data_IF_025817645411
#
_entry.id   IF_025817645411
#
_cell.length_a   1.000
_cell.length_b   1.000
_cell.length_c   1.000
_cell.angle_alpha   90.00
_cell.angle_beta   90.00
_cell.angle_gamma   90.00
#
_symmetry.space_group_name_H-M   'P 1'
#
loop_
_entity.id
_entity.type
_entity.pdbx_description
1 polymer ?
#
# COMPACT_ATOMS: atom_id res chain seq x y z
N UNK A 1 -3.44 -61.78 28.27
CA UNK A 1 -2.18 -60.58 28.56
C UNK A 1 -2.13 -60.57 26.97
N UNK A 2 -3.26 -60.33 26.27
CA UNK A 2 -2.98 -59.70 24.61
C UNK A 2 -1.87 -58.74 24.42
N UNK A 3 -0.67 -59.30 23.68
CA UNK A 3 0.04 -58.04 22.97
C UNK A 3 -0.59 -56.90 22.20
N UNK A 4 -0.65 -55.86 22.79
CA UNK A 4 -1.41 -54.64 21.59
C UNK A 4 0.15 -53.98 20.95
N UNK A 5 -0.01 -54.65 19.54
CA UNK A 5 0.87 -54.81 18.57
C UNK A 5 0.73 -53.13 18.07
N UNK A 6 1.58 -52.22 19.13
CA UNK A 6 1.71 -51.02 18.50
C UNK A 6 2.79 -50.51 17.25
N UNK A 7 3.00 -51.74 16.46
CA UNK A 7 3.29 -51.90 15.00
C UNK A 7 2.84 -51.33 14.33
N UNK A 8 1.70 -50.35 13.46
CA UNK A 8 0.63 -49.98 12.27
C UNK A 8 0.20 -49.14 12.39
N UNK A 9 0.90 -47.83 13.57
CA UNK A 9 0.30 -46.88 13.81
C UNK A 9 1.19 -45.65 13.05
N UNK A 10 2.34 -46.37 11.96
CA UNK A 10 3.32 -45.49 11.18
C UNK A 10 3.60 -45.45 9.66
N UNK A 11 2.21 -45.78 9.33
CA UNK A 11 2.26 -45.37 7.97
C UNK A 11 1.78 -43.36 7.89
N UNK A 12 2.71 -43.03 8.22
CA UNK A 12 2.43 -41.59 8.15
C UNK A 12 2.56 -41.08 6.85
N UNK A 13 1.46 -40.42 6.43
CA UNK A 13 0.43 -40.47 5.05
C UNK A 13 1.77 -39.02 4.98
N UNK A 14 2.62 -38.87 4.20
CA UNK A 14 3.36 -37.87 3.62
C UNK A 14 2.45 -36.62 3.28
N UNK A 15 2.12 -35.96 3.93
CA UNK A 15 1.47 -34.84 4.03
C UNK A 15 1.85 -34.12 2.79
N UNK A 16 1.21 -33.76 1.50
CA UNK A 16 1.56 -33.58 0.38
C UNK A 16 2.09 -31.53 0.47
N UNK A 17 3.10 -31.41 0.63
CA UNK A 17 3.73 -29.82 1.35
C UNK A 17 3.21 -28.86 -0.03
N UNK A 18 2.33 -28.39 0.46
CA UNK A 18 1.62 -27.54 -0.72
C UNK A 18 2.69 -26.16 -0.87
N UNK A 19 3.78 -26.23 -1.52
CA UNK A 19 4.41 -25.20 -1.83
C UNK A 19 4.38 -25.02 -3.32
N UNK A 20 3.49 -23.49 -3.32
CA UNK A 20 3.46 -22.59 -5.00
C UNK A 20 5.31 -23.37 -5.76
N UNK A 21 4.54 -23.75 -6.70
CA UNK A 21 5.85 -24.70 -7.86
C UNK A 21 6.75 -23.27 -7.95
N UNK A 22 7.79 -23.39 -7.61
CA UNK A 22 8.97 -22.74 -7.85
C UNK A 22 9.59 -21.77 -8.93
N UNK A 23 9.21 -22.51 -9.90
CA UNK A 23 9.04 -21.65 -11.25
C UNK A 23 8.19 -19.96 -11.40
N UNK A 24 6.72 -20.34 -11.05
CA UNK A 24 6.06 -19.20 -11.08
C UNK A 24 6.24 -18.09 -10.11
N UNK A 25 6.71 -18.26 -9.07
CA UNK A 25 7.46 -17.31 -8.17
C UNK A 25 8.42 -16.49 -8.84
N UNK A 26 9.49 -17.29 -9.55
CA UNK A 26 10.68 -16.99 -10.22
C UNK A 26 10.39 -15.82 -11.28
N UNK A 27 9.22 -16.34 -11.99
CA UNK A 27 8.69 -15.92 -13.19
C UNK A 27 8.42 -14.21 -12.54
N UNK A 28 7.73 -14.05 -11.36
CA UNK A 28 6.47 -13.04 -11.17
C UNK A 28 7.66 -12.25 -10.63
N UNK A 29 9.28 -12.43 -9.96
CA UNK A 29 10.08 -11.76 -9.54
C UNK A 29 10.22 -11.71 -10.54
N UNK A 30 10.67 -11.98 -11.97
CA UNK A 30 11.12 -11.05 -12.80
C UNK A 30 10.66 -10.47 -13.44
N UNK A 31 8.89 -10.11 -13.57
CA UNK A 31 7.77 -9.19 -13.34
C UNK A 31 8.03 -8.45 -12.74
N UNK A 32 8.26 -7.99 -11.85
CA UNK A 32 9.06 -6.97 -10.60
C UNK A 32 10.19 -6.50 -10.76
N UNK A 33 11.03 -7.27 -11.39
CA UNK A 33 12.17 -6.85 -12.05
C UNK A 33 12.02 -5.71 -13.09
N UNK A 34 11.39 -6.22 -13.88
CA UNK A 34 10.80 -5.34 -14.69
C UNK A 34 9.95 -4.02 -14.70
N UNK A 35 9.56 -4.55 -14.10
CA UNK A 35 8.73 -3.10 -13.51
C UNK A 35 9.74 -2.26 -12.83
N UNK A 36 10.86 -2.40 -12.21
CA UNK A 36 12.09 -1.63 -11.93
C UNK A 36 12.61 -0.99 -12.99
N UNK A 37 12.97 -1.78 -13.74
CA UNK A 37 13.63 -1.96 -15.13
C UNK A 37 12.50 -0.54 -16.24
N UNK A 38 11.51 -0.83 -15.90
CA UNK A 38 10.63 -0.02 -16.55
C UNK A 38 10.34 1.37 -16.32
N UNK A 39 10.13 1.69 -14.48
CA UNK A 39 10.44 2.74 -14.08
C UNK A 39 11.87 3.77 -14.15
N UNK A 40 12.65 3.18 -14.67
CA UNK A 40 14.83 3.50 -14.51
C UNK A 40 14.71 4.17 -16.31
N UNK A 41 13.59 3.18 -17.28
CA UNK A 41 13.85 3.17 -18.37
C UNK A 41 13.13 4.47 -18.70
N UNK A 42 11.77 4.62 -18.05
CA UNK A 42 11.02 5.69 -17.93
C UNK A 42 11.97 7.20 -18.04
N UNK A 43 12.65 7.35 -16.82
CA UNK A 43 13.12 8.03 -15.97
C UNK A 43 14.56 8.58 -17.57
N UNK A 44 14.83 7.65 -18.01
CA UNK A 44 16.29 8.03 -19.12
C UNK A 44 15.91 7.75 -20.47
N UNK A 45 14.39 7.28 -20.83
CA UNK A 45 14.47 6.95 -22.59
C UNK A 45 13.00 7.86 -23.02
N UNK A 46 12.38 8.67 -22.30
CA UNK A 46 11.18 9.99 -22.70
C UNK A 46 11.80 11.13 -23.12
N UNK A 47 11.88 11.23 -24.42
CA UNK A 47 12.04 12.42 -24.53
C UNK A 47 11.55 14.04 -24.43
N UNK A 48 11.80 15.35 -24.05
CA UNK A 48 11.08 16.15 -24.30
C UNK A 48 10.43 16.63 -25.67
N UNK A 49 9.37 17.01 -25.31
CA UNK A 49 8.33 18.07 -24.30
C UNK A 49 7.88 16.98 -22.86
N UNK A 50 7.65 15.51 -23.50
CA UNK A 50 6.97 14.83 -22.66
C UNK A 50 7.36 14.74 -21.21
N UNK A 51 8.68 14.57 -21.03
CA UNK A 51 9.93 14.71 -19.62
C UNK A 51 9.01 15.65 -19.44
N UNK A 52 9.23 17.02 -19.58
CA UNK A 52 8.91 17.93 -18.89
C UNK A 52 7.71 18.16 -18.14
N UNK A 53 6.55 17.69 -18.56
CA UNK A 53 5.39 17.32 -18.22
C UNK A 53 4.97 16.46 -16.61
N UNK A 54 5.48 17.10 -15.78
CA UNK A 54 5.68 16.45 -14.27
C UNK A 54 4.36 15.85 -14.41
N UNK A 55 3.23 16.30 -14.57
CA UNK A 55 2.12 15.54 -14.51
C UNK A 55 1.58 14.01 -14.55
N UNK A 56 2.54 14.22 -16.19
CA UNK A 56 2.34 12.96 -16.86
C UNK A 56 3.80 11.94 -16.83
N UNK A 57 4.96 12.27 -16.51
CA UNK A 57 6.04 11.44 -15.80
C UNK A 57 5.25 11.16 -14.03
N UNK A 58 4.74 11.77 -13.53
CA UNK A 58 3.71 11.23 -11.78
C UNK A 58 3.09 9.97 -12.53
N UNK A 59 2.42 10.20 -13.10
CA UNK A 59 0.98 9.18 -13.35
C UNK A 59 1.32 8.31 -14.27
N UNK A 60 2.62 8.11 -14.73
CA UNK A 60 2.95 6.94 -15.32
C UNK A 60 4.14 6.11 -14.52
N UNK A 61 4.80 6.88 -13.43
CA UNK A 61 5.59 6.40 -12.66
C UNK A 61 4.20 5.52 -11.57
N UNK A 62 3.15 5.96 -11.17
CA UNK A 62 2.11 5.56 -10.73
C UNK A 62 1.52 4.34 -11.04
N UNK A 63 0.97 4.35 -12.33
CA UNK A 63 0.71 3.28 -12.85
C UNK A 63 1.33 2.19 -12.80
N UNK A 64 2.73 2.40 -13.42
CA UNK A 64 3.73 1.41 -13.07
C UNK A 64 4.00 0.89 -11.53
N UNK A 65 3.40 1.82 -10.64
CA UNK A 65 3.96 1.24 -9.14
C UNK A 65 2.33 0.32 -8.67
N UNK A 66 1.30 0.91 -9.40
CA UNK A 66 0.15 0.15 -9.11
C UNK A 66 0.24 -1.23 -9.66
N UNK A 67 0.68 -1.56 -11.12
CA UNK A 67 0.26 -2.80 -11.64
C UNK A 67 1.79 -3.86 -11.32
N UNK A 68 2.75 -3.08 -10.35
CA UNK A 68 3.71 -4.02 -9.21
C UNK A 68 3.40 -4.43 -8.34
N UNK A 69 2.47 -3.23 -7.38
CA UNK A 69 1.71 -3.33 -6.68
C UNK A 69 0.59 -4.94 -6.50
N UNK A 70 -0.48 -4.68 -7.76
CA UNK A 70 -1.30 -5.89 -7.94
C UNK A 70 -0.59 -6.82 -8.12
N UNK A 71 0.51 -7.42 -9.13
CA UNK A 71 1.38 -8.65 -8.95
C UNK A 71 2.26 -9.15 -7.61
N UNK A 72 2.41 -8.24 -6.81
CA UNK A 72 2.70 -8.84 -5.48
C UNK A 72 2.10 -9.22 -4.31
N UNK A 73 0.14 -8.47 -4.84
CA UNK A 73 -0.92 -8.75 -3.80
C UNK A 73 -1.28 -9.74 -4.34
N UNK A 74 -1.54 -10.21 -5.53
CA UNK A 74 -2.34 -11.54 -6.28
C UNK A 74 -1.25 -12.45 -6.03
N UNK A 75 0.11 -12.78 -6.39
CA UNK A 75 0.67 -14.05 -6.39
C UNK A 75 1.72 -13.99 -5.00
N UNK A 76 2.58 -13.05 -4.53
CA UNK A 76 3.26 -13.23 -3.51
C UNK A 76 2.02 -13.27 -2.23
N UNK A 77 1.55 -12.26 -1.79
CA UNK A 77 0.47 -12.40 -0.78
C UNK A 77 -0.34 -13.35 -0.67
N UNK A 78 -0.29 -14.36 -1.96
CA UNK A 78 -1.13 -15.53 -1.81
C UNK A 78 -2.82 -15.31 -2.17
N UNK A 79 -2.81 -14.03 -2.44
CA UNK A 79 -4.56 -13.59 -2.41
C UNK A 79 -5.40 -14.84 -4.01
N UNK A 80 -4.50 -14.84 -4.90
CA UNK A 80 -5.15 -16.13 -5.39
C UNK A 80 -5.26 -17.51 -5.09
N UNK A 81 -4.35 -17.71 -4.92
CA UNK A 81 -4.71 -19.47 -4.04
C UNK A 81 -4.75 -19.80 -2.44
N UNK A 82 -5.41 -18.29 -1.93
CA UNK A 82 -5.95 -18.29 -0.36
C UNK A 82 -7.80 -18.87 -0.92
N UNK A 83 -7.71 -18.78 0.31
CA UNK A 83 -9.76 -19.19 0.68
C UNK A 83 -10.39 -18.30 -0.13
N UNK A 84 -11.58 -18.51 0.26
CA UNK A 84 -12.55 -17.05 -0.28
C UNK A 84 -12.49 -16.09 0.83
N UNK A 85 -12.46 -16.38 1.85
CA UNK A 85 -12.22 -15.90 3.31
C UNK A 85 -11.01 -14.70 3.03
N UNK A 86 -10.03 -15.45 2.54
CA UNK A 86 -9.16 -13.98 3.03
C UNK A 86 -9.26 -13.00 1.52
N UNK A 87 -9.82 -13.80 0.32
CA UNK A 87 -9.89 -12.85 -0.84
C UNK A 87 -11.08 -11.54 -0.56
N UNK A 88 -12.05 -12.11 0.48
CA UNK A 88 -12.70 -11.34 1.09
C UNK A 88 -12.46 -9.80 2.08
N UNK A 89 -11.24 -10.77 2.42
CA UNK A 89 -10.79 -9.71 3.22
C UNK A 89 -10.12 -8.48 2.79
N UNK A 90 -9.04 -9.11 1.63
CA UNK A 90 -7.83 -8.83 1.19
C UNK A 90 -8.43 -7.17 0.27
N UNK A 91 -10.03 -7.82 -0.82
CA UNK A 91 -11.22 -6.87 -0.73
C UNK A 91 -11.20 -5.67 -0.48
N UNK A 92 -12.25 -6.15 0.90
CA UNK A 92 -12.28 -5.53 1.97
C UNK A 92 -11.00 -4.30 3.09
N UNK A 93 -10.18 -5.09 2.87
CA UNK A 93 -9.09 -4.05 2.95
C UNK A 93 -8.83 -2.59 2.49
N UNK A 94 -8.75 -3.00 1.00
CA UNK A 94 -8.45 -2.27 0.32
C UNK A 94 -9.90 -0.84 -0.39
N UNK A 95 -11.24 -1.56 0.34
CA UNK A 95 -12.27 -0.27 -0.11
C UNK A 95 -11.93 0.02 1.47
N UNK A 96 -11.34 -0.19 2.26
CA UNK A 96 -10.97 0.18 3.69
C UNK A 96 -9.94 1.56 4.21
N UNK A 97 -9.38 0.83 3.03
CA UNK A 97 -7.60 1.68 2.97
C UNK A 97 -8.31 3.19 2.36
N UNK A 98 -9.37 3.04 1.22
CA UNK A 98 -9.71 4.16 0.22
C UNK A 98 -10.63 5.12 0.89
N UNK A 99 -11.53 4.64 2.05
CA UNK A 99 -12.10 5.22 2.79
C UNK A 99 -11.12 6.32 3.57
N UNK A 100 -9.86 6.08 3.93
CA UNK A 100 -8.59 6.73 4.50
C UNK A 100 -8.52 7.81 3.66
N UNK A 101 -8.31 8.02 2.61
CA UNK A 101 -8.35 9.15 2.00
C UNK A 101 -9.70 10.44 2.26
N UNK A 102 -10.84 9.28 1.64
CA UNK A 102 -11.89 10.36 2.42
C UNK A 102 -11.60 10.88 3.40
N UNK A 103 -11.64 10.32 4.40
CA UNK A 103 -11.54 11.07 5.87
C UNK A 103 -10.24 11.96 5.57
N UNK A 104 -9.16 11.80 5.07
CA UNK A 104 -8.63 12.94 4.79
C UNK A 104 -8.29 14.12 4.14
N UNK A 105 -9.41 13.87 3.18
CA UNK A 105 -9.84 15.45 2.74
C UNK A 105 -10.78 15.97 3.44
N UNK A 106 -11.92 15.41 4.65
CA UNK A 106 -12.28 16.17 5.50
C UNK A 106 -11.15 17.31 6.07
N UNK A 107 -9.84 17.09 6.45
CA UNK A 107 -8.76 18.28 6.88
C UNK A 107 -8.90 19.28 5.58
N UNK A 108 -8.59 18.81 4.65
CA UNK A 108 -8.88 19.95 3.56
C UNK A 108 -10.17 20.80 3.55
N UNK A 109 -11.11 20.73 4.21
CA UNK A 109 -12.55 21.53 4.22
C UNK A 109 -12.99 22.25 5.99
N UNK A 110 -11.72 21.60 6.29
CA UNK A 110 -11.66 21.94 8.01
C UNK A 110 -11.09 23.69 7.67
N UNK A 111 -11.98 24.74 8.48
CA UNK A 111 -11.27 26.01 8.77
C UNK A 111 -10.70 26.14 9.77
N UNK A 112 -9.47 26.54 9.39
CA UNK A 112 -8.35 26.90 10.68
C UNK A 112 -8.94 28.06 11.62
N UNK A 113 -9.66 27.52 12.54
CA UNK A 113 -10.70 28.39 13.38
C UNK A 113 -9.30 28.62 14.74
N UNK A 114 -8.79 29.59 15.42
CA UNK A 114 -8.27 30.29 16.83
C UNK A 114 -9.14 29.38 17.76
N UNK A 115 -8.50 28.08 18.23
CA UNK A 115 -8.44 27.75 19.27
C UNK A 115 -8.62 28.63 20.14
N UNK A 116 -9.89 28.42 21.26
CA UNK A 116 -10.22 29.55 22.61
C UNK A 116 -9.02 28.82 23.43
N UNK A 117 -8.02 29.97 23.30
CA UNK A 117 -6.88 29.74 24.16
C UNK A 117 -7.08 30.79 25.68
N UNK A 118 -6.96 30.82 26.70
CA UNK A 118 -6.72 31.21 27.64
C UNK A 118 -5.98 32.92 27.44
N UNK A 119 -5.82 33.32 26.15
CA UNK A 119 -5.92 34.66 25.58
C UNK A 119 -7.09 34.94 24.95
N UNK A 120 -7.61 36.41 25.22
CA UNK A 120 -8.52 36.80 24.41
C UNK A 120 -8.39 37.40 23.16
N UNK A 121 -6.96 37.39 22.49
CA UNK A 121 -6.75 37.77 21.48
C UNK A 121 -6.64 36.56 20.52
N UNK A 122 -7.23 36.70 19.84
CA UNK A 122 -6.95 35.57 18.49
C UNK A 122 -5.31 35.48 18.05
N UNK A 123 -4.93 34.24 18.37
CA UNK A 123 -3.38 33.78 17.71
C UNK A 123 -3.60 33.82 16.37
N UNK A 124 -3.15 34.86 15.86
CA UNK A 124 -2.91 35.24 14.39
C UNK A 124 -1.21 34.78 13.87
N UNK A 125 -1.07 34.39 12.64
CA UNK A 125 0.20 34.54 12.24
C UNK A 125 0.58 35.87 11.87
N UNK A 126 0.10 37.03 11.79
CA UNK A 126 0.41 38.05 11.35
C UNK A 126 1.79 38.66 12.42
N UNK A 127 2.60 39.69 12.14
CA UNK A 127 3.27 40.07 13.26
C UNK A 127 2.26 41.39 13.96
N UNK A 128 2.29 41.05 15.23
CA UNK A 128 1.54 42.03 16.18
C UNK A 128 1.70 43.00 16.66
N UNK A 129 1.42 43.71 15.91
CA UNK A 129 1.78 45.42 15.57
C UNK A 129 1.00 45.74 17.38
N UNK A 130 2.14 46.70 18.18
CA UNK A 130 1.40 46.57 19.75
C UNK A 130 0.60 47.88 19.25
N UNK A 131 -0.81 47.91 19.46
CA UNK A 131 -1.43 48.47 19.79
C UNK A 131 -0.98 49.38 21.35
N UNK A 132 -0.18 50.40 21.21
CA UNK A 132 0.02 50.80 22.67
C UNK A 132 -0.83 50.71 23.80
N UNK A 133 -0.60 50.39 24.60
CA UNK A 133 -1.68 50.41 25.78
C UNK A 133 -1.42 51.66 26.20
N UNK A 134 -2.89 52.45 26.62
CA UNK A 134 -2.76 53.49 27.06
C UNK A 134 -3.00 53.29 28.74
N UNK A 135 -1.87 53.96 29.40
CA UNK A 135 -1.31 53.89 30.82
C UNK A 135 -2.76 54.04 31.75
#
# INVERSE_FOLDING_TARGET
>A
MAGHDHSELTKGGAHPHHVLPQGMIFLIAGGLFAGMAATIGAAFMIPEPLHSNTFFMQSLALAIAIFKACLVVYFYMGVKFGTRLVKIFAYGGFIWFFTLFIMMADYVSRPLEPVPGWETVPSSALPRNTVEDPE
#
